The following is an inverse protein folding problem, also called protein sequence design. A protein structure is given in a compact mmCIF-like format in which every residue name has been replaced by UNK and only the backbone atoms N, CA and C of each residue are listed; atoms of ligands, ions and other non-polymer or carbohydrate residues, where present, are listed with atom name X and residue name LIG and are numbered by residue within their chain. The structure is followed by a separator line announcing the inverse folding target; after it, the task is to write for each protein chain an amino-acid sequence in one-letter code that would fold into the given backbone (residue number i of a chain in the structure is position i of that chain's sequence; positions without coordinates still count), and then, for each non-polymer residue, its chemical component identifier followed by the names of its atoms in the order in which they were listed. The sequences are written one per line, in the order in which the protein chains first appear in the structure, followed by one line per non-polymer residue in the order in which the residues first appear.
data_IF_305357536228
#
_entry.id   IF_305357536228
#
_cell.length_a   1.000
_cell.length_b   1.000
_cell.length_c   1.000
_cell.angle_alpha   90.00
_cell.angle_beta   90.00
_cell.angle_gamma   90.00
#
_symmetry.space_group_name_H-M   'P 1'
#
loop_
_entity.id
_entity.type
_entity.pdbx_description
1 polymer ?
#
# COMPACT_ATOMS: atom_id res chain seq x y z
N UNK A 1 -34.47 26.38 1.49
CA UNK A 1 -34.73 26.70 -0.12
C UNK A 1 -33.79 27.43 -0.88
N UNK A 2 -32.61 27.19 -1.04
CA UNK A 2 -31.98 27.38 -2.19
C UNK A 2 -30.80 26.41 -2.05
N UNK A 3 -31.04 24.93 -2.23
CA UNK A 3 -30.13 24.01 -2.52
C UNK A 3 -30.25 23.71 -4.19
N UNK A 4 -29.91 24.98 -4.96
CA UNK A 4 -29.38 24.39 -6.33
C UNK A 4 -28.11 23.62 -6.50
N UNK A 5 -29.14 22.52 -6.64
CA UNK A 5 -27.72 21.26 -6.96
C UNK A 5 -26.80 22.07 -8.13
N UNK A 6 -25.88 21.78 -6.96
CA UNK A 6 -24.35 22.65 -7.75
C UNK A 6 -24.44 21.67 -9.06
N UNK A 7 -23.69 22.23 -10.03
CA UNK A 7 -23.30 21.59 -11.51
C UNK A 7 -22.39 20.63 -10.82
N UNK A 8 -22.15 19.21 -12.03
CA UNK A 8 -21.35 18.29 -10.74
C UNK A 8 -20.30 18.57 -11.14
N UNK A 9 -19.09 18.92 -11.83
CA UNK A 9 -18.39 19.29 -11.87
C UNK A 9 -18.17 20.37 -10.72
N UNK A 10 -18.62 21.57 -10.30
CA UNK A 10 -18.48 22.56 -8.83
C UNK A 10 -18.56 21.26 -7.98
N UNK A 11 -19.29 20.62 -7.71
CA UNK A 11 -19.20 19.37 -7.00
C UNK A 11 -18.26 18.31 -6.58
N UNK A 12 -17.47 18.13 -7.86
CA UNK A 12 -16.00 17.02 -7.43
C UNK A 12 -15.10 18.44 -7.04
N UNK A 13 -15.06 19.41 -7.51
CA UNK A 13 -14.05 20.71 -7.31
C UNK A 13 -14.07 20.60 -5.37
N UNK A 14 -15.45 20.60 -5.15
CA UNK A 14 -15.66 20.87 -3.56
C UNK A 14 -15.35 19.70 -2.97
N UNK A 15 -15.32 18.23 -3.84
CA UNK A 15 -14.98 17.13 -2.28
C UNK A 15 -13.37 16.69 -3.00
N UNK A 16 -12.72 17.61 -4.20
CA UNK A 16 -11.35 17.14 -4.45
C UNK A 16 -10.79 18.64 -3.40
N UNK A 17 -11.37 19.42 -3.06
CA UNK A 17 -11.13 20.59 -1.82
C UNK A 17 -10.95 19.66 -0.39
N UNK A 18 -12.15 19.59 -0.54
CA UNK A 18 -12.14 18.88 0.96
C UNK A 18 -11.40 17.39 1.19
N UNK A 19 -10.94 16.71 0.29
CA UNK A 19 -9.54 15.29 0.41
C UNK A 19 -8.16 16.74 0.89
N UNK A 20 -7.66 17.71 -0.23
CA UNK A 20 -6.57 18.33 -0.21
C UNK A 20 -6.86 18.90 1.25
N UNK A 21 -7.85 19.42 1.77
CA UNK A 21 -8.06 20.29 3.34
C UNK A 21 -7.49 18.69 4.31
N UNK A 22 -8.09 17.45 4.13
CA UNK A 22 -7.56 16.52 5.02
C UNK A 22 -6.55 16.14 4.65
N UNK A 23 -5.91 16.06 3.70
CA UNK A 23 -4.64 15.98 3.53
C UNK A 23 -3.50 16.67 4.32
N UNK A 24 -3.39 18.03 4.51
CA UNK A 24 -2.94 19.13 4.82
C UNK A 24 -2.88 18.86 6.69
N UNK A 25 -4.51 18.84 6.89
CA UNK A 25 -4.64 18.37 8.26
C UNK A 25 -3.74 17.18 8.99
N UNK A 26 -3.72 16.20 8.02
CA UNK A 26 -2.88 15.20 7.97
C UNK A 26 -0.76 15.07 8.57
N UNK A 27 -0.62 16.12 7.53
CA UNK A 27 0.52 17.02 7.59
C UNK A 27 0.78 17.77 8.99
N UNK A 28 -0.05 18.36 9.10
CA UNK A 28 -0.12 19.51 10.31
C UNK A 28 0.11 18.53 11.88
N UNK A 29 -0.60 17.80 11.68
CA UNK A 29 -0.92 16.53 12.99
C UNK A 29 0.09 15.63 13.01
N UNK A 30 0.66 15.40 11.89
CA UNK A 30 2.59 14.44 12.23
C UNK A 30 3.30 14.98 13.17
N UNK A 31 3.14 16.21 13.64
CA UNK A 31 4.27 17.26 14.21
C UNK A 31 3.61 17.65 15.56
N UNK A 32 2.53 17.16 15.63
CA UNK A 32 1.80 17.48 16.99
C UNK A 32 1.65 16.52 18.02
N UNK A 33 1.95 16.73 19.42
CA UNK A 33 2.15 15.67 20.47
C UNK A 33 0.97 14.50 20.45
N UNK A 34 1.05 12.80 20.93
CA UNK A 34 -0.27 12.73 20.93
C UNK A 34 0.10 11.53 20.04
N UNK A 35 0.68 10.98 19.62
CA UNK A 35 1.14 9.42 18.83
C UNK A 35 0.72 8.83 19.71
N UNK A 36 0.30 7.41 19.15
CA UNK A 36 -0.42 6.57 19.80
C UNK A 36 0.90 5.43 19.10
N UNK A 37 1.62 4.93 20.12
CA UNK A 37 2.29 4.02 19.19
C UNK A 37 2.27 2.99 19.29
N UNK A 38 1.18 2.32 20.36
CA UNK A 38 0.35 1.27 20.20
C UNK A 38 -0.61 0.71 19.10
N UNK A 39 -1.11 1.97 18.52
CA UNK A 39 -1.88 2.11 17.59
C UNK A 39 -0.96 1.86 16.21
N UNK A 40 0.13 2.49 16.09
CA UNK A 40 0.69 2.09 14.86
C UNK A 40 1.55 1.14 14.91
N UNK A 41 1.88 0.63 15.63
CA UNK A 41 2.50 -1.05 15.67
C UNK A 41 1.49 -2.09 15.47
N UNK A 42 0.29 -2.16 15.74
CA UNK A 42 -1.07 -2.86 15.61
C UNK A 42 -1.28 -2.90 14.08
N UNK A 43 -1.15 -1.56 13.48
CA UNK A 43 -1.42 -1.06 12.11
C UNK A 43 -0.05 -1.65 10.95
N UNK A 44 0.98 -1.22 11.99
CA UNK A 44 1.60 -2.06 11.03
C UNK A 44 1.87 -3.90 11.01
N UNK A 45 1.13 -4.46 11.76
CA UNK A 45 1.03 -5.59 11.90
C UNK A 45 -0.12 -6.01 11.07
N UNK A 46 -1.27 -5.38 10.68
CA UNK A 46 -2.30 -5.35 9.97
C UNK A 46 -2.15 -5.38 8.90
N UNK A 47 -0.92 -4.14 8.05
CA UNK A 47 -1.17 -3.73 6.90
C UNK A 47 0.56 -4.53 6.34
N UNK A 48 1.37 -4.92 7.23
CA UNK A 48 2.42 -5.78 6.82
C UNK A 48 2.53 -6.81 6.59
N UNK A 49 2.62 -7.25 8.09
CA UNK A 49 2.67 -8.60 8.45
C UNK A 49 1.06 -9.98 7.80
N UNK A 50 0.34 -9.36 7.93
CA UNK A 50 -0.77 -10.11 7.35
C UNK A 50 -1.08 -9.76 5.52
N UNK A 51 0.21 -9.19 4.85
CA UNK A 51 0.34 -9.22 3.48
C UNK A 51 1.24 -10.17 3.08
N UNK A 52 2.05 -9.84 4.16
CA UNK A 52 3.49 -10.70 3.65
C UNK A 52 3.11 -12.41 2.51
N UNK A 53 2.17 -12.69 3.18
CA UNK A 53 2.02 -14.27 2.90
C UNK A 53 1.22 -13.61 0.96
N UNK A 54 0.58 -13.10 0.94
CA UNK A 54 0.01 -12.76 -0.29
C UNK A 54 0.83 -11.74 -1.34
N UNK A 55 1.93 -10.93 -0.85
CA UNK A 55 2.86 -10.01 -1.91
C UNK A 55 3.90 -11.01 -1.71
N UNK A 56 4.82 -11.97 -0.77
CA UNK A 56 5.58 -12.84 -1.18
C UNK A 56 5.21 -14.16 -2.30
N UNK A 57 3.83 -14.15 -2.14
CA UNK A 57 3.47 -15.50 -3.45
C UNK A 57 3.33 -14.94 -4.55
N UNK A 58 2.75 -13.76 -4.74
CA UNK A 58 2.40 -13.38 -5.85
C UNK A 58 4.39 -13.11 -6.08
N UNK A 59 4.63 -12.25 -5.77
CA UNK A 59 6.70 -11.65 -6.17
C UNK A 59 7.00 -14.06 -6.35
N UNK A 60 7.08 -14.44 -5.67
CA UNK A 60 7.44 -15.51 -5.89
C UNK A 60 7.07 -16.11 -7.60
N UNK A 61 5.71 -16.28 -8.15
CA UNK A 61 4.96 -16.64 -9.16
C UNK A 61 5.51 -15.80 -10.55
N UNK A 62 5.75 -14.04 -10.27
CA UNK A 62 6.10 -13.11 -10.65
C UNK A 62 7.73 -13.43 -11.25
N UNK A 63 8.61 -14.18 -10.87
CA UNK A 63 9.86 -14.62 -10.70
C UNK A 63 10.07 -16.05 -11.45
N UNK A 64 9.00 -16.33 -11.40
CA UNK A 64 8.90 -18.06 -12.19
C UNK A 64 8.95 -17.58 -13.94
N UNK A 65 7.29 -16.80 -13.85
CA UNK A 65 7.18 -16.27 -14.70
C UNK A 65 8.06 -15.64 -15.94
N UNK A 66 8.63 -14.07 -15.27
CA UNK A 66 9.42 -13.68 -16.25
C UNK A 66 10.85 -14.11 -16.43
N UNK A 67 11.36 -15.25 -15.65
CA UNK A 67 12.17 -16.07 -16.31
C UNK A 67 12.06 -16.57 -17.24
N UNK A 68 11.06 -17.61 -17.34
CA UNK A 68 10.59 -18.56 -18.16
C UNK A 68 10.35 -18.12 -19.25
N UNK A 69 9.88 -16.64 -19.36
CA UNK A 69 9.27 -15.76 -20.76
C UNK A 69 10.35 -15.78 -20.96
N UNK A 70 11.47 -14.93 -20.30
CA UNK A 70 12.75 -14.08 -21.03
C UNK A 70 13.11 -15.27 -21.46
N UNK A 71 13.56 -16.29 -21.12
CA UNK A 71 15.13 -17.66 -21.77
C UNK A 71 14.93 -17.68 -22.80
N UNK A 72 13.33 -17.78 -23.52
CA UNK A 72 13.73 -18.32 -24.98
C UNK A 72 14.23 -17.28 -25.77
N UNK A 73 13.61 -15.99 -25.49
CA UNK A 73 13.93 -14.93 -26.26
C UNK A 73 15.38 -14.39 -26.06
N UNK A 74 15.92 -15.00 -24.83
CA UNK A 74 17.29 -14.79 -24.97
C UNK A 74 18.12 -15.59 -25.29
N UNK A 75 18.12 -16.35 -25.54
CA UNK A 75 18.45 -18.20 -26.10
C UNK A 75 18.38 -17.41 -27.93
N UNK A 76 17.55 -17.32 -28.24
CA UNK A 76 17.67 -16.31 -29.95
C UNK A 76 18.16 -15.94 -30.06
N UNK A 77 18.82 -14.90 -29.75
CA UNK A 77 19.67 -13.54 -29.58
C UNK A 77 21.54 -14.42 -28.91
N UNK A 78 21.53 -15.48 -28.63
CA UNK A 78 22.64 -16.19 -27.82
C UNK A 78 23.36 -15.47 -26.58
N UNK A 79 22.12 -14.90 -25.92
CA UNK A 79 22.07 -13.70 -24.78
C UNK A 79 22.00 -14.49 -23.55
N UNK A 80 21.83 -15.90 -23.35
CA UNK A 80 21.05 -16.77 -22.35
C UNK A 80 21.77 -15.92 -20.67
N UNK A 81 23.17 -15.74 -21.24
CA UNK A 81 24.10 -15.09 -19.83
C UNK A 81 23.69 -13.64 -19.45
N UNK A 82 22.87 -13.30 -19.73
CA UNK A 82 22.17 -11.22 -19.09
C UNK A 82 20.75 -12.53 -19.20
N UNK A 83 20.41 -13.25 -18.62
CA UNK A 83 18.72 -13.31 -17.98
C UNK A 83 19.08 -13.24 -16.65
N UNK A 84 19.99 -13.48 -15.75
CA UNK A 84 20.00 -13.13 -14.43
C UNK A 84 19.95 -11.55 -14.16
N UNK A 85 20.70 -10.64 -15.27
CA UNK A 85 21.21 -9.64 -14.76
C UNK A 85 19.31 -8.63 -15.06
N UNK A 86 18.90 -8.97 -16.18
CA UNK A 86 17.92 -8.18 -16.45
C UNK A 86 16.61 -8.56 -15.60
N UNK A 87 16.53 -10.00 -15.33
CA UNK A 87 15.42 -10.48 -14.10
C UNK A 87 15.32 -9.43 -13.33
N UNK A 88 16.41 -9.80 -12.66
CA UNK A 88 16.92 -9.03 -11.28
C UNK A 88 16.91 -7.24 -11.46
N UNK A 89 17.17 -6.91 -12.39
CA UNK A 89 17.02 -4.88 -12.76
C UNK A 89 15.29 -5.30 -12.74
N UNK A 90 14.94 -5.85 -13.70
CA UNK A 90 13.27 -5.60 -13.71
C UNK A 90 12.50 -5.81 -12.82
N UNK A 91 12.58 -6.91 -11.69
CA UNK A 91 12.14 -7.19 -10.28
C UNK A 91 12.12 -6.10 -9.72
N UNK A 92 13.70 -5.30 -9.21
CA UNK A 92 13.93 -4.60 -8.67
C UNK A 92 13.18 -3.23 -8.88
N UNK A 93 13.49 -2.89 -10.00
CA UNK A 93 13.10 -1.45 -10.44
C UNK A 93 11.94 -1.30 -10.73
N UNK A 94 11.14 -2.23 -11.09
CA UNK A 94 9.72 -2.02 -11.68
C UNK A 94 8.39 -3.00 -11.14
N UNK A 95 8.78 -4.25 -11.46
CA UNK A 95 7.64 -5.46 -11.23
C UNK A 95 7.23 -5.71 -9.78
N UNK A 96 8.69 -5.78 -8.92
CA UNK A 96 8.57 -5.90 -7.55
C UNK A 96 7.64 -4.41 -6.78
N UNK A 97 7.90 -3.22 -6.72
CA UNK A 97 7.10 -2.04 -6.51
C UNK A 97 5.51 -2.35 -7.11
N UNK A 98 5.77 -2.03 -7.99
CA UNK A 98 4.07 -1.95 -8.84
C UNK A 98 3.65 -3.20 -8.56
N UNK A 99 3.59 -4.53 -8.24
CA UNK A 99 3.07 -5.33 -8.08
C UNK A 99 2.57 -5.13 -6.54
N UNK A 100 3.60 -4.69 -5.94
CA UNK A 100 3.04 -4.89 -4.39
C UNK A 100 2.10 -3.72 -3.83
N UNK A 101 2.65 -2.45 -4.75
CA UNK A 101 1.72 -0.87 -4.77
C UNK A 101 0.35 -1.51 -5.16
N UNK A 102 -0.20 -2.15 -6.13
CA UNK A 102 -1.39 -2.41 -6.90
C UNK A 102 -2.27 -3.60 -5.82
N UNK A 103 -1.19 -4.71 -5.18
CA UNK A 103 -1.79 -5.35 -4.26
C UNK A 103 -2.15 -5.01 -3.46
N UNK A 104 -1.16 -3.85 -2.56
CA UNK A 104 -1.64 -3.26 -1.32
C UNK A 104 -2.73 -1.98 -1.28
N UNK A 105 -2.55 -1.50 -2.46
CA UNK A 105 -3.87 -0.53 -2.67
C UNK A 105 -4.98 -1.08 -2.88
N UNK A 106 -5.57 -2.61 -2.97
CA UNK A 106 -6.84 -3.29 -3.12
C UNK A 106 -6.97 -3.50 -2.05
N UNK A 107 -6.16 -4.39 -1.33
CA UNK A 107 -5.97 -5.27 0.31
C UNK A 107 -6.07 -4.43 1.21
N UNK A 108 -5.70 -3.38 1.45
CA UNK A 108 -5.22 -2.63 2.52
C UNK A 108 -5.91 -1.45 2.33
N UNK A 109 -6.73 -0.72 1.35
CA UNK A 109 -7.33 0.65 1.23
C UNK A 109 -8.52 -0.57 1.74
N UNK A 110 -9.44 -1.83 1.23
CA UNK A 110 -10.61 -2.12 1.39
C UNK A 110 -10.27 -2.11 3.37
N UNK A 111 -9.44 -2.92 3.62
CA UNK A 111 -9.46 -3.39 4.80
C UNK A 111 -9.53 -2.02 6.01
N UNK A 112 -8.61 -0.68 5.88
CA UNK A 112 -8.96 0.30 6.40
C UNK A 112 -10.29 1.09 6.20
N UNK A 113 -10.68 0.94 4.81
CA UNK A 113 -12.19 1.47 4.62
C UNK A 113 -13.25 0.81 5.61
N UNK A 114 -13.41 -0.73 5.50
CA UNK A 114 -14.23 -1.39 6.16
C UNK A 114 -13.75 -1.42 7.78
N UNK A 115 -12.74 -0.89 8.25
CA UNK A 115 -12.40 -0.55 9.99
C UNK A 115 -13.57 0.72 10.02
N UNK A 116 -12.40 2.02 9.52
CA UNK A 116 -12.57 3.31 9.76
C UNK A 116 -14.86 3.02 9.53
N UNK A 117 -14.87 2.47 8.17
CA UNK A 117 -16.67 2.71 8.11
C UNK A 117 -17.37 2.02 9.36
N UNK A 118 -16.57 0.99 9.54
CA UNK A 118 -17.39 0.37 10.97
C UNK A 118 -17.18 1.23 12.35
N UNK A 119 -15.96 2.08 12.76
CA UNK A 119 -16.17 2.57 13.39
C UNK A 119 -17.18 4.06 13.60
N UNK A 120 -17.36 4.77 12.07
CA UNK A 120 -18.22 5.47 12.24
C UNK A 120 -19.61 5.07 12.54
N UNK A 121 -20.06 4.06 11.83
CA UNK A 121 -21.11 3.52 12.14
C UNK A 121 -21.83 3.31 13.64
N UNK A 122 -20.65 2.81 14.27
CA UNK A 122 -20.73 2.45 15.61
C UNK A 122 -20.65 3.50 16.67
N UNK A 123 -20.49 4.98 15.70
CA UNK A 123 -20.10 6.16 16.74
C UNK A 123 -18.78 6.06 17.62
N UNK A 124 -17.76 5.29 17.11
CA UNK A 124 -16.74 5.26 17.92
C UNK A 124 -16.07 6.67 17.59
N UNK A 125 -16.33 7.00 16.48
CA UNK A 125 -15.50 8.04 16.06
C UNK A 125 -15.75 9.43 17.48
N UNK A 126 -16.84 9.64 17.23
CA UNK A 126 -17.68 10.58 17.77
C UNK A 126 -17.25 10.53 19.27
N UNK A 127 -17.67 9.18 19.64
CA UNK A 127 -17.41 8.66 21.49
C UNK A 127 -15.77 9.03 21.65
N UNK A 128 -14.91 8.98 20.54
CA UNK A 128 -13.35 9.59 21.03
C UNK A 128 -13.36 10.84 21.33
N UNK A 129 -14.27 11.80 20.01
CA UNK A 129 -14.00 13.01 20.24
C UNK A 129 -14.56 13.55 21.19
N UNK A 130 -15.54 12.98 21.77
CA UNK A 130 -16.31 13.42 23.11
C UNK A 130 -15.97 13.38 24.02
N UNK A 131 -15.16 12.15 24.57
CA UNK A 131 -14.16 11.74 25.21
C UNK A 131 -12.61 12.52 25.59
N UNK A 132 -12.68 13.47 24.48
CA UNK A 132 -11.07 14.53 24.55
C UNK A 132 -10.28 13.77 23.93
N UNK A 133 -10.08 12.32 23.29
CA UNK A 133 -8.90 11.80 22.36
C UNK A 133 -8.92 12.49 21.09
N UNK A 134 -7.61 12.48 20.74
CA UNK A 134 -7.73 13.10 19.19
C UNK A 134 -7.97 12.01 17.94
N UNK A 135 -8.77 11.61 17.32
CA UNK A 135 -9.20 10.51 16.48
C UNK A 135 -8.08 10.62 14.90
N UNK A 136 -7.99 12.10 14.94
CA UNK A 136 -6.99 12.66 13.61
C UNK A 136 -5.66 11.70 13.94
N UNK A 137 -5.50 11.81 15.12
CA UNK A 137 -3.74 11.22 15.72
C UNK A 137 -4.16 9.65 15.57
N UNK A 138 -4.97 8.91 16.80
CA UNK A 138 -5.46 7.57 17.10
C UNK A 138 -5.51 6.96 15.64
N UNK A 139 -6.29 7.46 14.36
CA UNK A 139 -7.15 6.78 13.35
C UNK A 139 -5.89 7.09 12.37
N UNK A 140 -5.95 8.27 12.00
CA UNK A 140 -5.64 8.97 10.74
C UNK A 140 -3.65 8.93 10.54
N UNK A 141 -3.30 9.25 11.49
CA UNK A 141 -1.75 9.34 11.06
C UNK A 141 -1.26 8.05 11.26
N UNK A 142 -1.43 7.56 12.36
CA UNK A 142 -0.88 6.13 12.62
C UNK A 142 -1.01 5.24 11.16
N UNK A 143 -2.44 5.24 10.67
CA UNK A 143 -2.53 4.19 9.59
C UNK A 143 -1.52 4.82 8.34
N UNK A 144 -1.62 5.99 8.13
CA UNK A 144 -1.10 6.60 7.07
C UNK A 144 1.08 6.13 7.08
N UNK A 145 1.16 6.53 8.06
CA UNK A 145 2.66 6.28 8.87
C UNK A 145 2.74 4.93 8.18
N UNK A 146 2.19 3.93 8.95
CA UNK A 146 2.30 2.42 9.16
C UNK A 146 2.06 2.04 7.23
N UNK A 147 1.02 2.72 6.84
CA UNK A 147 1.34 1.93 5.24
C UNK A 147 2.68 2.50 4.71
N UNK A 148 3.01 3.54 4.56
CA UNK A 148 3.85 4.51 4.04
C UNK A 148 5.45 3.74 4.50
N UNK A 149 5.62 3.13 5.76
CA UNK A 149 6.94 2.71 5.93
C UNK A 149 6.46 1.03 5.34
N UNK A 150 5.63 0.15 5.78
CA UNK A 150 4.89 -1.26 5.42
C UNK A 150 5.59 -1.30 4.11
N UNK A 151 4.88 -0.60 3.38
CA UNK A 151 4.65 -0.70 1.67
C UNK A 151 6.39 -1.34 1.04
N UNK A 152 7.21 -0.71 1.52
CA UNK A 152 8.63 -0.49 0.81
C UNK A 152 8.78 -1.68 1.72
N UNK A 153 9.28 -1.85 2.93
CA UNK A 153 9.07 -3.52 3.31
C UNK A 153 8.69 -4.45 2.93
N UNK A 154 7.38 -4.71 2.93
CA UNK A 154 6.60 -5.78 1.64
C UNK A 154 7.03 -5.67 0.56
N UNK A 155 7.44 -4.75 -0.55
CA UNK A 155 8.30 -4.64 -1.68
C UNK A 155 9.68 -5.69 -1.51
N UNK A 156 10.56 -5.17 -0.79
CA UNK A 156 11.89 -5.37 -0.42
C UNK A 156 11.83 -7.15 -0.44
N UNK A 157 10.84 -7.65 0.89
CA UNK A 157 10.43 -8.70 1.03
C UNK A 157 9.74 -9.68 -0.72
N UNK A 158 9.24 -8.53 -1.30
CA UNK A 158 8.86 -9.43 -2.74
C UNK A 158 9.58 -9.59 -3.40
N UNK A 159 10.33 -8.87 -3.65
CA UNK A 159 12.02 -8.82 -4.45
C UNK A 159 12.80 -9.65 -4.08
N UNK A 160 13.16 -10.24 -3.32
CA UNK A 160 13.94 -11.44 -2.51
C UNK A 160 12.73 -12.74 -2.62
N UNK A 161 11.98 -12.79 -2.67
CA UNK A 161 11.48 -13.75 -2.75
C UNK A 161 11.18 -14.03 -4.26
N UNK A 162 10.93 -13.12 -5.39
CA UNK A 162 10.37 -13.11 -6.29
C UNK A 162 11.83 -13.69 -7.10
N UNK A 163 13.29 -13.11 -6.54
CA UNK A 163 14.18 -13.73 -7.26
C UNK A 163 14.52 -14.95 -6.83
N UNK A 164 14.70 -15.61 -5.50
CA UNK A 164 14.19 -16.62 -4.93
C UNK A 164 13.01 -17.46 -6.45
N UNK A 165 11.91 -17.16 -6.81
CA UNK A 165 12.03 -18.01 -7.56
C UNK A 165 12.37 -17.74 -9.31
N UNK A 166 12.77 -16.88 -9.41
CA UNK A 166 13.66 -16.62 -10.94
C UNK A 166 14.37 -18.11 -10.54
N UNK A 167 15.28 -18.10 -9.31
CA UNK A 167 16.71 -18.26 -9.42
C UNK A 167 15.73 -20.42 -9.71
N UNK A 168 14.69 -20.87 -9.17
CA UNK A 168 14.31 -21.87 -8.98
C UNK A 168 13.83 -22.08 -10.44
N UNK A 169 13.68 -21.37 -11.44
CA UNK A 169 12.72 -21.15 -12.88
C UNK A 169 14.22 -21.69 -13.73
N UNK A 170 15.62 -21.40 -13.26
CA UNK A 170 16.37 -21.40 -14.24
C UNK A 170 17.16 -22.79 -14.00
N UNK A 171 17.29 -23.71 -13.06
CA UNK A 171 17.95 -24.76 -12.35
C UNK A 171 17.10 -25.87 -12.92
#
# INVERSE_FOLDING_TARGET
MAEQALPAWKRTFEEAGSQILFLGSFFKNIFKRGFEWSEFIRQCYEIGYKSVTLVGLTGFIMGLVLTLQSRPTLSDFGAESWLPGMVSLSIIREIGPVITAIICAGRVASSIGAELGSMNVTEQIDAMEVSGANPMQYLVVTRILATTLMIPILTFISDAVALFGGFLAVN
#
